data_IF_796212165945
#
_entry.id   IF_796212165945
#
_cell.length_a   1.000
_cell.length_b   1.000
_cell.length_c   1.000
_cell.angle_alpha   90.00
_cell.angle_beta   90.00
_cell.angle_gamma   90.00
#
_symmetry.space_group_name_H-M   'P 1'
#
loop_
_entity.id
_entity.type
_entity.pdbx_description
1 polymer ?
#
# COMPACT_ATOMS: atom_id res chain seq x y z
N UNK A 1 25.06 -18.27 -5.81
CA UNK A 1 24.17 -18.36 -4.77
C UNK A 1 24.24 -17.76 -3.18
N UNK A 2 24.15 -16.75 -3.36
CA UNK A 2 24.62 -16.10 -2.20
C UNK A 2 23.90 -16.45 -1.05
N UNK A 3 23.79 -17.03 -0.15
CA UNK A 3 23.08 -17.42 1.05
C UNK A 3 22.96 -16.24 2.05
N UNK A 4 24.37 -15.33 1.96
CA UNK A 4 23.85 -14.58 2.91
C UNK A 4 22.85 -13.33 2.55
N UNK A 5 22.68 -13.28 1.67
CA UNK A 5 21.95 -12.29 0.85
C UNK A 5 20.12 -12.48 1.45
N UNK A 6 19.70 -14.29 0.94
CA UNK A 6 18.37 -14.48 1.12
C UNK A 6 17.93 -14.62 2.61
N UNK A 7 19.29 -14.62 3.74
CA UNK A 7 19.32 -14.66 5.07
C UNK A 7 18.55 -13.38 5.82
N UNK A 8 19.63 -12.23 5.02
CA UNK A 8 18.87 -11.18 5.46
C UNK A 8 17.82 -10.30 4.69
N UNK A 9 17.14 -10.92 4.11
CA UNK A 9 15.73 -10.59 3.21
C UNK A 9 15.02 -11.06 3.75
N UNK A 10 15.37 -12.44 4.67
CA UNK A 10 14.12 -13.55 5.33
C UNK A 10 14.13 -12.49 6.70
N UNK A 11 15.35 -12.42 7.44
CA UNK A 11 15.30 -11.28 8.99
C UNK A 11 14.31 -10.00 8.54
N UNK A 12 15.04 -9.10 7.33
CA UNK A 12 14.26 -7.77 7.00
C UNK A 12 12.67 -8.27 7.09
N UNK A 13 11.96 -9.11 6.59
CA UNK A 13 10.63 -9.60 6.25
C UNK A 13 10.20 -10.09 7.32
N UNK A 14 10.69 -10.85 8.52
CA UNK A 14 10.32 -11.22 9.72
C UNK A 14 10.25 -9.89 10.86
N UNK A 15 11.09 -8.50 10.61
CA UNK A 15 11.16 -7.82 11.47
C UNK A 15 9.94 -6.99 11.15
N UNK A 16 9.45 -6.81 9.96
CA UNK A 16 8.60 -6.13 9.32
C UNK A 16 7.04 -6.51 9.45
N UNK A 17 7.37 -8.00 9.29
CA UNK A 17 6.04 -8.58 10.28
C UNK A 17 6.10 -8.45 11.50
N UNK A 18 6.83 -8.46 12.61
CA UNK A 18 6.98 -8.14 13.84
C UNK A 18 6.44 -6.59 14.38
N UNK A 19 7.41 -5.84 13.71
CA UNK A 19 6.53 -3.96 13.92
C UNK A 19 4.99 -4.08 13.26
N UNK A 20 4.86 -4.54 12.15
CA UNK A 20 3.51 -4.55 11.71
C UNK A 20 2.09 -4.96 12.94
N UNK A 21 2.58 -6.23 12.99
CA UNK A 21 2.04 -7.05 14.79
C UNK A 21 1.64 -5.69 15.38
N UNK A 22 2.92 -5.67 15.87
CA UNK A 22 2.90 -4.94 17.21
C UNK A 22 2.31 -3.37 17.22
N UNK A 23 2.24 -2.75 16.00
CA UNK A 23 1.96 -1.46 15.57
C UNK A 23 0.83 -1.90 15.90
N UNK A 24 -0.06 -2.81 14.74
CA UNK A 24 -1.48 -3.17 14.85
C UNK A 24 -2.04 -3.73 16.27
N UNK A 25 -1.51 -4.63 17.63
CA UNK A 25 -1.54 -4.50 18.34
C UNK A 25 -1.51 -3.29 19.80
N UNK A 26 -0.57 -2.23 19.24
CA UNK A 26 -0.53 -1.35 19.95
C UNK A 26 -1.59 -0.24 19.50
N UNK A 27 -1.73 -0.01 18.70
CA UNK A 27 -3.62 0.49 18.15
C UNK A 27 -4.62 -0.06 18.56
N UNK A 28 -4.73 -1.19 18.40
CA UNK A 28 -6.36 -1.84 18.57
C UNK A 28 -6.42 -2.10 20.27
N UNK A 29 -5.07 -1.65 21.12
CA UNK A 29 -5.25 -1.36 22.36
C UNK A 29 -5.12 -0.40 23.81
N UNK A 30 -6.16 0.54 22.80
CA UNK A 30 -6.12 1.93 23.67
C UNK A 30 -4.95 2.78 24.42
N UNK A 31 -3.68 2.09 23.86
CA UNK A 31 -2.13 2.70 24.22
C UNK A 31 -2.51 4.21 23.63
N UNK A 32 -2.45 5.15 24.82
CA UNK A 32 -1.96 6.36 24.50
C UNK A 32 -0.94 7.15 23.40
N UNK A 33 -1.38 7.66 22.50
CA UNK A 33 -0.26 8.14 21.94
C UNK A 33 1.29 8.22 22.16
N UNK A 34 0.81 9.05 23.69
CA UNK A 34 2.11 9.48 24.32
C UNK A 34 3.20 8.34 24.90
N UNK A 35 2.33 7.12 25.07
CA UNK A 35 3.31 6.45 25.80
C UNK A 35 4.13 5.26 24.27
N UNK A 36 3.58 4.90 23.01
CA UNK A 36 3.90 4.51 21.62
C UNK A 36 5.09 5.69 21.36
N UNK A 37 5.03 6.79 21.92
CA UNK A 37 6.20 7.81 21.34
C UNK A 37 7.14 7.62 21.91
N UNK A 38 6.79 7.75 23.37
CA UNK A 38 7.83 7.17 24.57
C UNK A 38 9.05 6.05 24.35
N UNK A 39 8.02 4.53 24.23
CA UNK A 39 8.81 3.60 23.73
C UNK A 39 9.94 3.80 22.29
N UNK A 40 9.20 4.38 21.02
CA UNK A 40 10.11 4.45 19.99
C UNK A 40 11.16 5.50 20.23
N UNK A 41 11.10 6.64 20.63
CA UNK A 41 12.06 7.50 21.65
C UNK A 41 13.39 7.00 22.22
N UNK A 42 12.60 5.40 23.12
CA UNK A 42 13.69 5.27 23.80
C UNK A 42 14.88 4.35 23.34
N UNK A 43 14.68 3.82 22.26
CA UNK A 43 15.36 2.46 21.52
C UNK A 43 15.84 3.36 20.36
N UNK A 44 16.98 3.26 19.81
CA UNK A 44 17.88 3.93 19.49
C UNK A 44 18.04 3.14 18.12
N UNK A 45 18.10 1.77 18.43
CA UNK A 45 17.73 0.86 16.93
C UNK A 45 16.92 1.08 16.21
N UNK A 46 15.42 0.98 16.75
CA UNK A 46 14.26 1.23 16.34
C UNK A 46 14.37 2.48 15.88
N UNK A 47 14.93 3.54 16.22
CA UNK A 47 14.83 4.85 15.56
C UNK A 47 15.82 4.94 14.40
N UNK A 48 16.82 3.98 14.29
CA UNK A 48 17.84 4.29 12.98
C UNK A 48 17.38 3.09 11.97
N UNK A 49 16.39 2.44 12.58
CA UNK A 49 15.99 1.64 11.38
C UNK A 49 14.89 2.48 11.23
N UNK A 50 13.77 2.99 11.94
CA UNK A 50 12.70 4.11 10.80
C UNK A 50 13.16 4.83 10.60
N UNK A 51 14.37 5.66 10.65
CA UNK A 51 15.41 6.75 9.71
C UNK A 51 15.44 5.93 8.67
N UNK A 52 16.24 4.91 7.91
CA UNK A 52 16.88 3.69 7.03
C UNK A 52 15.44 3.64 6.30
N UNK A 53 14.37 3.87 7.05
CA UNK A 53 13.12 3.03 6.16
C UNK A 53 12.43 4.38 5.26
N UNK A 54 12.56 5.38 6.39
CA UNK A 54 11.84 6.65 6.44
C UNK A 54 12.84 7.61 5.11
N UNK A 55 14.60 7.22 4.80
CA UNK A 55 14.75 7.43 3.75
C UNK A 55 14.92 6.68 2.59
N UNK A 56 15.04 5.26 2.70
CA UNK A 56 14.34 5.00 1.42
C UNK A 56 12.84 5.13 1.16
N UNK A 57 12.01 5.60 1.95
CA UNK A 57 10.98 6.06 1.06
C UNK A 57 10.85 7.30 0.65
N UNK A 58 11.65 8.27 0.93
CA UNK A 58 11.79 9.34 0.70
C UNK A 58 11.00 9.69 -0.67
N UNK A 59 11.98 9.18 -1.46
CA UNK A 59 11.85 9.29 -3.06
C UNK A 59 10.92 8.65 -3.63
N UNK A 60 9.82 7.65 -3.03
CA UNK A 60 8.77 6.97 -3.78
C UNK A 60 7.65 7.88 -3.69
N UNK A 61 7.10 7.31 -5.23
CA UNK A 61 5.96 8.50 -5.40
C UNK A 61 4.52 7.43 -5.01
N UNK A 62 3.42 7.74 -4.69
CA UNK A 62 2.02 6.86 -4.62
C UNK A 62 1.04 7.55 -5.48
N UNK A 63 0.54 6.96 -6.56
CA UNK A 63 -1.05 7.32 -6.92
C UNK A 63 -1.85 6.99 -6.33
N UNK A 64 -2.76 7.65 -6.18
CA UNK A 64 -4.23 7.13 -5.18
C UNK A 64 -5.05 7.22 -6.32
N UNK A 65 -6.03 5.98 -7.20
CA UNK A 65 -6.59 6.09 -8.45
C UNK A 65 -7.95 5.98 -7.52
N UNK A 66 -8.86 6.86 -7.45
CA UNK A 66 -10.10 7.36 -6.47
C UNK A 66 -11.21 7.96 -7.53
N UNK A 67 -12.58 7.59 -7.04
CA UNK A 67 -13.65 8.50 -7.87
C UNK A 67 -13.72 9.61 -6.53
N UNK A 68 -14.46 11.03 -7.39
CA UNK A 68 -14.33 12.18 -6.38
C UNK A 68 -15.00 11.86 -5.08
N UNK A 69 -16.11 10.98 -5.07
CA UNK A 69 -16.93 10.74 -3.63
C UNK A 69 -16.24 10.02 -2.97
N UNK A 70 -14.81 9.55 -3.53
CA UNK A 70 -14.12 8.42 -2.14
C UNK A 70 -12.70 8.95 -1.29
N UNK A 71 -13.55 10.29 -0.77
CA UNK A 71 -12.38 11.17 -0.34
C UNK A 71 -11.44 10.40 0.80
N UNK A 72 -12.15 9.47 1.45
CA UNK A 72 -11.51 8.70 2.50
C UNK A 72 -10.17 8.37 2.26
N UNK A 73 -9.72 7.38 1.40
CA UNK A 73 -8.51 6.63 1.44
C UNK A 73 -7.42 7.66 0.86
N UNK A 74 -7.54 8.71 0.47
CA UNK A 74 -6.20 9.48 0.46
C UNK A 74 -5.87 10.41 1.73
N UNK A 75 -7.02 10.69 2.64
CA UNK A 75 -7.26 11.23 3.30
C UNK A 75 -6.53 10.61 4.83
N UNK A 76 -7.03 8.91 4.55
CA UNK A 76 -6.94 7.79 5.54
C UNK A 76 -4.84 7.36 5.11
N UNK A 77 -4.67 7.88 4.22
CA UNK A 77 -2.85 7.96 4.36
C UNK A 77 -2.77 9.17 4.39
N UNK A 78 -3.03 10.01 4.09
CA UNK A 78 -2.18 11.52 4.55
C UNK A 78 -2.07 11.78 6.13
N UNK A 79 -3.00 10.90 6.72
CA UNK A 79 -2.81 11.40 8.62
C UNK A 79 -1.81 9.97 9.01
N UNK A 80 -1.35 9.26 7.93
CA UNK A 80 -0.40 8.45 8.99
C UNK A 80 0.94 9.28 8.86
N UNK A 81 1.98 9.54 9.89
CA UNK A 81 2.53 10.39 9.93
C UNK A 81 4.21 9.89 8.76
N UNK A 82 4.20 8.65 9.16
CA UNK A 82 5.01 7.85 7.90
C UNK A 82 5.21 8.23 6.62
N UNK A 83 3.95 8.68 6.12
CA UNK A 83 3.50 8.73 4.59
C UNK A 83 3.11 10.41 4.43
N UNK A 84 3.52 11.01 5.36
CA UNK A 84 3.49 12.73 5.01
C UNK A 84 4.64 13.00 4.44
N UNK A 85 5.74 12.51 4.43
CA UNK A 85 7.15 12.87 3.60
C UNK A 85 7.20 12.60 2.19
N UNK A 86 5.61 11.55 1.87
CA UNK A 86 5.53 10.62 0.69
C UNK A 86 4.89 11.16 -0.04
N UNK A 87 5.59 11.47 -1.91
CA UNK A 87 4.64 12.02 -2.83
C UNK A 87 3.64 11.45 -3.03
N UNK A 88 1.97 11.49 -2.56
CA UNK A 88 1.25 11.15 -2.88
C UNK A 88 0.34 11.86 -4.10
N UNK A 89 -0.27 11.73 -5.31
CA UNK A 89 -0.76 12.33 -6.29
C UNK A 89 -1.98 11.68 -6.12
N UNK A 90 -3.30 12.43 -6.46
CA UNK A 90 -4.60 11.63 -6.55
C UNK A 90 -4.84 11.69 -7.85
N UNK A 91 -5.83 10.64 -8.58
CA UNK A 91 -6.65 10.41 -9.96
C UNK A 91 -7.91 9.70 -9.77
N UNK A 92 -8.39 9.59 -11.18
CA UNK A 92 -9.32 9.37 -11.34
C UNK A 92 -9.22 8.15 -12.26
N UNK A 93 -10.28 7.32 -12.92
CA UNK A 93 -10.36 6.48 -13.81
C UNK A 93 -9.53 6.84 -14.97
N UNK A 94 -9.61 8.28 -15.41
CA UNK A 94 -8.80 8.95 -16.41
C UNK A 94 -7.22 9.27 -16.32
N UNK A 95 -6.99 8.74 -15.26
CA UNK A 95 -5.20 9.28 -15.00
C UNK A 95 -4.54 7.29 -15.21
N UNK A 96 -5.14 6.50 -15.51
CA UNK A 96 -4.95 5.27 -15.34
C UNK A 96 -3.26 5.13 -16.18
N UNK A 97 -2.63 6.13 -16.91
CA UNK A 97 -1.34 6.24 -17.95
C UNK A 97 -0.48 6.63 -17.04
N UNK A 98 -0.76 7.38 -16.02
CA UNK A 98 0.23 7.69 -14.44
C UNK A 98 1.25 6.74 -14.10
N UNK A 99 -0.04 5.10 -14.22
CA UNK A 99 0.86 4.47 -13.32
C UNK A 99 1.85 4.11 -13.48
N UNK A 100 2.40 4.02 -14.52
CA UNK A 100 3.91 3.56 -15.05
C UNK A 100 4.67 4.41 -14.38
N UNK A 101 4.45 5.67 -13.89
CA UNK A 101 5.27 6.88 -13.74
C UNK A 101 5.37 6.71 -12.12
N UNK A 102 4.54 5.89 -11.61
CA UNK A 102 4.72 5.95 -9.67
C UNK A 102 5.21 4.51 -9.59
N UNK A 103 5.50 4.63 -7.84
CA UNK A 103 6.28 3.81 -7.45
C UNK A 103 5.27 2.34 -6.68
N UNK A 104 4.21 3.05 -6.84
CA UNK A 104 3.18 2.35 -5.91
C UNK A 104 1.87 2.99 -6.19
N UNK A 105 0.64 2.45 -6.56
CA UNK A 105 -0.43 2.88 -7.10
C UNK A 105 -1.51 1.86 -6.26
N UNK A 106 -2.64 2.63 -5.65
CA UNK A 106 -3.59 2.43 -5.09
C UNK A 106 -4.81 2.72 -6.08
N UNK A 107 -5.90 1.54 -5.90
CA UNK A 107 -6.83 1.34 -6.92
C UNK A 107 -7.76 1.45 -5.95
N UNK A 108 -8.52 2.22 -6.30
CA UNK A 108 -10.28 2.26 -5.13
C UNK A 108 -11.12 1.13 -6.66
N UNK A 109 -11.59 0.24 -5.63
CA UNK A 109 -12.17 -0.78 -6.35
C UNK A 109 -14.04 0.32 -7.26
N UNK A 110 -14.04 1.04 -6.59
CA UNK A 110 -14.92 2.76 -7.31
C UNK A 110 -14.74 2.91 -8.58
N UNK A 111 -13.04 3.07 -8.72
CA UNK A 111 -12.77 3.25 -10.28
C UNK A 111 -13.09 2.46 -11.07
N UNK A 112 -13.06 0.93 -11.13
CA UNK A 112 -13.50 0.05 -11.80
C UNK A 112 -15.29 0.09 -12.29
N UNK A 113 -16.01 0.58 -11.19
CA UNK A 113 -17.52 0.78 -11.56
C UNK A 113 -18.03 1.98 -12.18
N UNK A 114 -16.93 3.07 -12.04
CA UNK A 114 -17.35 4.01 -12.63
C UNK A 114 -17.94 4.43 -14.00
N UNK A 115 -17.38 2.76 -14.52
CA UNK A 115 -17.67 2.70 -15.90
C UNK A 115 -18.38 0.89 -16.31
N UNK A 116 -19.21 0.81 -15.65
CA UNK A 116 -19.98 -0.75 -15.55
C UNK A 116 -19.42 -1.13 -16.87
N UNK A 117 -19.95 -0.56 -18.19
CA UNK A 117 -19.99 -1.14 -19.55
C UNK A 117 -18.50 -1.50 -19.72
N UNK A 118 -17.51 -0.83 -18.91
CA UNK A 118 -15.82 -0.97 -19.33
C UNK A 118 -15.25 -1.40 -18.25
N UNK A 119 -15.84 -2.11 -17.37
CA UNK A 119 -15.16 -2.52 -15.91
C UNK A 119 -13.94 -3.58 -16.62
N UNK A 120 -14.39 -4.25 -17.41
CA UNK A 120 -12.92 -5.41 -18.04
C UNK A 120 -11.57 -4.66 -18.76
N UNK A 121 -12.12 -3.46 -19.72
CA UNK A 121 -10.89 -2.65 -20.71
C UNK A 121 -10.56 -2.25 -19.31
N UNK A 122 -10.87 -1.27 -18.68
CA UNK A 122 -10.33 -0.95 -16.98
C UNK A 122 -9.33 -1.37 -16.61
N UNK A 123 -9.77 -2.55 -16.14
CA UNK A 123 -9.47 -3.42 -14.84
C UNK A 123 -7.70 -3.90 -16.10
N UNK A 124 -8.18 -4.62 -17.45
CA UNK A 124 -7.28 -4.97 -18.35
C UNK A 124 -5.93 -3.90 -18.60
N UNK A 125 -6.50 -2.58 -18.45
CA UNK A 125 -5.52 -1.59 -18.72
C UNK A 125 -4.55 -0.94 -17.72
N UNK A 126 -4.98 -1.25 -17.01
CA UNK A 126 -4.27 -1.14 -15.54
C UNK A 126 -3.46 -2.00 -14.89
N UNK A 127 -3.72 -3.38 -14.94
CA UNK A 127 -2.71 -4.68 -15.43
C UNK A 127 -1.73 -4.48 -16.66
N UNK A 128 -1.72 -4.04 -17.21
CA UNK A 128 -0.60 -3.64 -18.47
C UNK A 128 -0.17 -2.73 -18.51
N UNK A 129 -0.32 -1.75 -17.65
CA UNK A 129 0.23 -0.74 -17.42
C UNK A 129 1.72 -0.47 -16.12
N UNK A 130 0.99 -1.46 -15.38
CA UNK A 130 2.05 -1.81 -14.32
C UNK A 130 3.34 -3.18 -14.98
N UNK A 131 4.36 -2.36 -14.62
CA UNK A 131 5.85 -3.03 -14.64
C UNK A 131 6.24 -3.85 -13.63
N UNK A 132 6.88 -4.42 -13.87
CA UNK A 132 7.12 -5.45 -13.00
C UNK A 132 8.09 -4.66 -11.43
N UNK A 133 8.67 -3.80 -11.59
CA UNK A 133 9.07 -2.95 -10.53
C UNK A 133 7.84 -2.38 -10.19
N UNK A 134 6.84 -2.30 -10.43
CA UNK A 134 6.32 -1.08 -9.82
C UNK A 134 5.23 -2.03 -8.69
N UNK A 135 4.57 -1.51 -8.09
CA UNK A 135 3.47 -2.40 -6.99
C UNK A 135 1.95 -1.97 -7.38
N UNK A 136 1.17 -2.46 -7.07
CA UNK A 136 -0.50 -2.14 -7.14
C UNK A 136 -0.85 -2.78 -5.71
N UNK A 137 -2.14 -1.86 -5.31
CA UNK A 137 -3.18 -2.69 -4.30
C UNK A 137 -4.46 -2.23 -4.93
N UNK A 138 -5.01 -3.14 -4.69
CA UNK A 138 -6.77 -2.72 -5.14
C UNK A 138 -7.50 -2.69 -3.78
N UNK A 139 -8.24 -1.66 -3.84
CA UNK A 139 -9.16 -1.31 -2.18
C UNK A 139 -9.85 -1.75 -2.75
N UNK A 140 -10.42 -2.70 -1.85
CA UNK A 140 -11.96 -3.10 -2.22
C UNK A 140 -12.64 -3.41 -0.79
N UNK A 141 -13.46 -2.43 0.05
CA UNK A 141 -13.91 -2.27 1.32
C UNK A 141 -14.79 -3.42 1.24
N UNK A 142 -14.77 -4.12 2.66
CA UNK A 142 -15.76 -5.08 2.82
C UNK A 142 -17.19 -4.56 3.25
N UNK A 143 -18.07 -5.15 2.85
CA UNK A 143 -20.02 -4.59 2.86
C UNK A 143 -20.37 -4.16 1.73
N UNK A 144 -19.24 -3.52 0.55
CA UNK A 144 -20.03 -3.07 -0.95
C UNK A 144 -19.78 -4.24 -1.93
N UNK A 145 -21.00 -5.23 -1.87
CA UNK A 145 -20.94 -6.49 -2.86
C UNK A 145 -20.44 -5.90 -4.28
N UNK A 146 -21.32 -4.77 -4.54
CA UNK A 146 -20.92 -3.69 -5.73
C UNK A 146 -19.32 -3.61 -6.45
N UNK A 147 -18.87 -3.38 -5.34
CA UNK A 147 -17.41 -2.94 -5.31
C UNK A 147 -16.27 -4.68 -5.28
N UNK A 148 -17.04 -5.26 -5.19
CA UNK A 148 -15.98 -6.73 -4.70
C UNK A 148 -15.32 -6.97 -6.61
N UNK A 149 -13.84 -7.71 -6.21
CA UNK A 149 -13.71 -7.84 -7.52
C UNK A 149 -13.91 -9.35 -7.96
N UNK A 150 -13.76 -9.79 -8.90
CA UNK A 150 -14.61 -10.83 -9.54
C UNK A 150 -13.14 -11.79 -9.23
N UNK A 151 -13.92 -13.53 -9.59
CA UNK A 151 -12.54 -14.34 -8.90
C UNK A 151 -11.48 -13.95 -11.01
N UNK A 152 -12.34 -13.79 -11.79
CA UNK A 152 -10.83 -13.32 -12.81
C UNK A 152 -10.17 -12.26 -12.56
N UNK A 153 -10.05 -11.32 -12.35
CA UNK A 153 -9.62 -10.52 -11.72
C UNK A 153 -8.97 -10.50 -10.40
N UNK A 154 -9.36 -11.45 -9.72
CA UNK A 154 -8.48 -11.66 -8.54
C UNK A 154 -7.51 -12.95 -9.29
N UNK A 155 -7.55 -13.86 -9.79
CA UNK A 155 -6.75 -14.46 -10.48
C UNK A 155 -5.57 -14.25 -10.99
N UNK A 156 -5.85 -13.05 -12.34
CA UNK A 156 -5.08 -12.10 -12.83
C UNK A 156 -4.23 -11.05 -11.79
N UNK A 157 -5.16 -10.42 -10.66
CA UNK A 157 -4.17 -9.92 -9.92
C UNK A 157 -2.80 -10.96 -9.15
N UNK A 158 -3.74 -11.55 -8.73
CA UNK A 158 -2.39 -12.56 -7.69
C UNK A 158 -1.40 -13.53 -9.22
N UNK A 159 -1.38 -13.48 -10.36
CA UNK A 159 -0.36 -13.93 -10.95
C UNK A 159 0.56 -12.25 -11.59
N UNK A 160 0.45 -12.24 -10.68
CA UNK A 160 1.65 -10.93 -11.37
C UNK A 160 2.28 -10.56 -9.56
N UNK A 161 3.85 -10.46 -9.91
CA UNK A 161 4.27 -9.67 -8.67
C UNK A 161 4.07 -8.38 -8.28
N UNK A 162 4.67 -8.33 -7.10
CA UNK A 162 4.18 -6.85 -6.30
C UNK A 162 2.77 -6.18 -6.36
N UNK A 163 1.73 -7.45 -6.40
CA UNK A 163 0.39 -6.93 -6.22
C UNK A 163 -0.52 -7.26 -5.05
N UNK A 164 -1.53 -6.68 -4.48
CA UNK A 164 -2.28 -6.90 -3.52
C UNK A 164 -3.58 -6.48 -3.28
N UNK A 165 -4.83 -7.45 -2.91
CA UNK A 165 -6.08 -7.05 -2.50
C UNK A 165 -5.85 -6.76 -1.16
N UNK A 166 -6.58 -5.02 -0.84
CA UNK A 166 -6.85 -4.84 1.05
C UNK A 166 -8.02 -4.93 0.87
N UNK A 167 -8.72 -5.32 1.60
CA UNK A 167 -10.21 -5.25 2.04
C UNK A 167 -10.77 -4.18 3.33
N UNK A 168 -9.37 -4.05 4.00
CA UNK A 168 -9.76 -2.93 5.68
C UNK A 168 -8.77 -1.98 5.48
N UNK A 169 -9.07 -1.07 5.85
CA UNK A 169 -8.61 0.32 5.85
C UNK A 169 -7.34 0.42 7.07
N UNK A 170 -7.92 -0.63 8.04
CA UNK A 170 -6.23 -0.84 8.96
C UNK A 170 -5.46 -1.82 8.54
N UNK A 171 -5.22 -2.42 7.33
CA UNK A 171 -4.15 -3.10 6.93
C UNK A 171 -3.65 -2.61 5.67
N UNK A 172 -4.56 -1.31 4.57
CA UNK A 172 -3.74 -0.75 3.84
C UNK A 172 -2.33 -0.05 4.32
N UNK A 173 -2.23 0.57 5.31
CA UNK A 173 -0.77 1.10 5.51
C UNK A 173 0.18 0.13 5.39
N UNK A 174 0.06 -1.02 6.17
CA UNK A 174 0.93 -2.22 6.41
C UNK A 174 1.30 -2.56 5.10
N UNK A 175 0.54 -2.65 4.17
CA UNK A 175 0.71 -3.29 2.90
C UNK A 175 1.16 -2.50 1.95
N UNK A 176 0.83 -1.00 2.11
CA UNK A 176 1.96 -0.09 1.54
C UNK A 176 3.13 -0.15 1.65
N UNK A 177 3.44 -0.23 2.93
CA UNK A 177 4.75 -0.24 3.27
C UNK A 177 5.54 -1.40 3.25
N UNK A 178 4.32 -2.43 3.05
CA UNK A 178 5.18 -3.66 2.79
C UNK A 178 5.90 -3.63 1.15
N UNK A 179 5.01 -3.39 0.43
CA UNK A 179 5.23 -2.88 -0.99
C UNK A 179 6.50 -2.09 -1.25
N UNK A 180 6.05 -1.01 -0.55
CA UNK A 180 6.92 0.27 -0.80
C UNK A 180 8.35 -0.26 -0.35
N UNK A 181 8.78 -1.32 0.60
CA UNK A 181 10.32 -1.58 1.04
C UNK A 181 10.53 -2.59 0.26
N UNK A 182 9.90 -2.89 -0.57
CA UNK A 182 9.96 -4.55 -1.85
C UNK A 182 10.40 -3.44 -2.99
N UNK A 183 10.00 -2.57 -2.81
CA UNK A 183 10.76 -1.56 -4.07
C UNK A 183 12.00 -1.17 -4.09
N UNK A 184 12.48 -0.96 -2.73
CA UNK A 184 13.91 -0.05 -2.06
C UNK A 184 15.55 -0.96 -3.15
#
# INVERSE_FOLDING_TARGET
MNFASIGEQVIAGVIVLLLSVLITYLLNRNWTKKNIITLLKKDANLQKYLKSVSSGLSDKKILVLQEPDDNDLINSLRRIPLFQKLEISEGSHHNIEQISSNHLTIISARVLTASADQRESVFTEIINRKTDDKALIFFSPHGESALELTDDELRKINARNLTSVTRQSGRLANDVLSLLTLLS
#
